data_IF_247933121321
#
_entry.id   IF_247933121321
#
_cell.length_a   1.000
_cell.length_b   1.000
_cell.length_c   1.000
_cell.angle_alpha   90.00
_cell.angle_beta   90.00
_cell.angle_gamma   90.00
#
_symmetry.space_group_name_H-M   'P 1'
#
loop_
_entity.id
_entity.type
_entity.pdbx_description
1 polymer ?
#
# COMPACT_ATOMS: atom_id res chain seq x y z
N UNK A 1 -9.71 -24.56 -14.78
CA UNK A 1 -11.11 -25.37 -15.08
C UNK A 1 -12.11 -24.12 -15.79
N UNK A 2 -12.62 -24.15 -16.32
CA UNK A 2 -13.25 -23.66 -17.77
C UNK A 2 -14.90 -23.33 -17.17
N UNK A 3 -15.23 -24.32 -16.23
CA UNK A 3 -16.41 -24.25 -15.98
C UNK A 3 -17.09 -23.95 -14.32
N UNK A 4 -16.11 -23.37 -13.57
CA UNK A 4 -16.37 -23.19 -12.35
C UNK A 4 -16.81 -24.03 -11.18
N UNK A 5 -16.82 -25.41 -11.06
CA UNK A 5 -17.17 -26.27 -10.24
C UNK A 5 -15.87 -26.11 -9.34
N UNK A 6 -16.08 -26.15 -8.15
CA UNK A 6 -15.15 -26.55 -7.16
C UNK A 6 -15.27 -28.15 -6.42
N UNK A 7 -14.01 -28.74 -6.69
CA UNK A 7 -14.11 -30.48 -6.36
C UNK A 7 -13.41 -30.15 -5.44
N UNK A 8 -13.19 -30.83 -4.75
CA UNK A 8 -13.05 -31.50 -2.80
C UNK A 8 -11.35 -31.61 -3.42
N UNK A 9 -9.98 -30.97 -2.75
CA UNK A 9 -9.09 -31.51 -2.69
C UNK A 9 -8.76 -32.98 -1.78
N UNK A 10 -7.63 -33.53 -2.08
CA UNK A 10 -7.62 -35.04 -1.91
C UNK A 10 -6.60 -34.73 -0.34
N UNK A 11 -5.55 -33.17 -0.47
CA UNK A 11 -4.65 -32.74 0.52
C UNK A 11 -5.75 -31.21 0.88
N UNK A 12 -5.96 -30.78 2.26
CA UNK A 12 -6.62 -29.88 2.95
C UNK A 12 -5.79 -29.20 3.78
N UNK A 13 -5.73 -27.88 3.16
CA UNK A 13 -4.50 -26.89 3.51
C UNK A 13 -5.23 -25.48 4.26
N UNK A 14 -4.80 -24.93 5.04
CA UNK A 14 -4.96 -23.92 5.80
C UNK A 14 -4.05 -22.46 5.28
N UNK A 15 -4.95 -21.19 4.98
CA UNK A 15 -3.82 -20.41 4.22
C UNK A 15 -4.58 -19.11 5.09
N UNK A 16 -3.61 -18.45 6.05
CA UNK A 16 -3.80 -17.31 6.74
C UNK A 16 -3.20 -16.15 6.52
N UNK A 17 -3.71 -14.86 6.58
CA UNK A 17 -3.22 -13.33 6.36
C UNK A 17 -3.56 -12.55 6.93
N UNK A 18 -2.38 -11.92 7.64
CA UNK A 18 -2.64 -10.50 8.90
C UNK A 18 -2.25 -9.61 8.18
N UNK A 19 -2.39 -8.05 7.96
CA UNK A 19 -1.78 -7.20 7.41
C UNK A 19 -1.50 -6.59 8.63
N UNK A 20 0.37 -6.68 8.62
CA UNK A 20 1.01 -5.60 9.13
C UNK A 20 0.84 -4.40 9.44
N UNK A 21 0.71 -4.10 8.93
CA UNK A 21 0.34 -2.05 8.98
C UNK A 21 -0.90 -1.60 9.61
N UNK A 22 -1.88 -2.70 9.44
CA UNK A 22 -2.99 -2.62 10.39
C UNK A 22 -3.10 -3.24 11.90
N UNK A 23 -2.56 -4.66 11.88
CA UNK A 23 -1.59 -4.61 13.48
C UNK A 23 -1.32 -3.72 13.98
N UNK A 24 -0.09 -2.98 13.13
CA UNK A 24 0.96 -2.10 13.84
C UNK A 24 0.00 -0.93 14.15
N UNK A 25 -1.25 -0.36 13.19
CA UNK A 25 -1.75 0.57 13.98
C UNK A 25 -2.68 0.09 15.19
N UNK A 26 -3.40 -0.81 15.27
CA UNK A 26 -3.97 -0.90 16.32
C UNK A 26 -3.28 -1.26 18.00
N UNK A 27 -1.57 -1.84 17.77
CA UNK A 27 -0.62 -2.30 18.30
C UNK A 27 -0.35 -0.70 19.19
N UNK A 28 -0.20 0.25 17.97
CA UNK A 28 0.30 1.68 18.39
C UNK A 28 -1.06 2.75 19.27
N UNK A 29 -2.18 2.17 19.09
CA UNK A 29 -3.26 2.53 18.86
C UNK A 29 -3.64 3.92 18.13
N UNK A 30 -3.00 3.95 17.27
CA UNK A 30 -4.01 5.26 16.24
C UNK A 30 -4.74 5.00 15.20
N UNK A 31 -5.09 5.86 14.65
CA UNK A 31 -6.80 5.37 13.59
C UNK A 31 -6.67 4.67 12.60
N UNK A 32 -5.51 4.77 12.26
CA UNK A 32 -5.03 4.53 10.32
C UNK A 32 -3.75 4.52 10.88
N UNK A 33 -3.68 3.50 9.14
CA UNK A 33 -2.18 2.75 9.12
C UNK A 33 -1.16 3.69 8.77
N UNK A 34 -1.30 4.82 8.07
CA UNK A 34 -0.22 6.15 7.84
C UNK A 34 0.05 7.19 9.14
N UNK A 35 -0.44 6.38 10.50
CA UNK A 35 -0.10 7.41 11.56
C UNK A 35 1.13 6.66 12.33
N UNK A 36 1.55 5.28 11.37
CA UNK A 36 2.43 4.16 12.49
C UNK A 36 3.57 4.78 11.69
N UNK A 37 4.64 4.55 13.10
CA UNK A 37 6.17 4.53 12.31
C UNK A 37 6.71 3.74 11.33
N UNK A 38 5.44 2.77 10.25
CA UNK A 38 5.60 2.63 8.79
C UNK A 38 5.51 3.34 7.64
N UNK A 39 4.69 4.36 8.20
CA UNK A 39 4.28 5.55 6.77
C UNK A 39 4.93 6.57 7.47
N UNK A 40 4.60 7.50 8.72
CA UNK A 40 5.63 8.69 9.37
C UNK A 40 6.80 9.15 8.52
N UNK A 41 7.47 7.89 8.62
CA UNK A 41 9.09 8.35 7.97
C UNK A 41 8.85 9.03 6.28
N UNK A 42 7.66 8.32 5.68
CA UNK A 42 7.83 8.33 4.41
C UNK A 42 7.11 9.85 4.08
N UNK A 43 5.56 9.98 4.76
CA UNK A 43 5.22 11.51 4.69
C UNK A 43 6.18 12.43 5.18
N UNK A 44 6.84 12.05 5.99
CA UNK A 44 8.04 13.17 6.74
C UNK A 44 8.79 13.78 5.39
N UNK A 45 9.16 12.55 4.75
CA UNK A 45 10.31 12.57 3.36
C UNK A 45 9.26 13.29 2.32
N UNK A 46 7.98 13.11 1.92
CA UNK A 46 7.62 13.66 0.86
C UNK A 46 7.13 15.04 1.33
N UNK A 47 6.80 15.06 2.90
CA UNK A 47 7.07 16.77 3.13
C UNK A 47 7.74 17.59 3.01
N UNK A 48 9.41 17.56 3.29
CA UNK A 48 10.42 17.72 3.44
C UNK A 48 11.00 18.10 1.76
N UNK A 49 10.36 17.25 0.45
CA UNK A 49 10.96 17.44 -0.63
C UNK A 49 9.98 18.02 -1.48
N UNK A 50 8.71 18.49 -0.87
CA UNK A 50 7.35 19.01 -1.90
C UNK A 50 7.41 20.96 -1.48
N UNK A 51 8.35 21.33 -2.16
CA UNK A 51 8.44 22.85 -2.34
C UNK A 51 7.34 23.55 -2.02
N UNK A 52 6.24 24.37 -1.54
CA UNK A 52 5.09 25.00 -1.58
C UNK A 52 3.48 24.24 -1.20
N UNK A 53 3.82 23.18 -1.07
CA UNK A 53 2.93 21.99 -0.15
C UNK A 53 2.81 22.40 0.99
N UNK A 54 1.54 22.63 1.39
CA UNK A 54 1.43 22.38 2.97
C UNK A 54 1.11 21.45 3.58
N UNK A 55 1.74 21.25 4.77
CA UNK A 55 1.94 19.99 5.85
C UNK A 55 0.68 18.88 5.30
N UNK A 56 1.20 17.69 5.53
CA UNK A 56 -0.08 16.71 5.79
C UNK A 56 -0.56 16.66 7.14
N UNK A 57 -2.13 16.99 7.27
CA UNK A 57 -3.20 17.06 7.96
C UNK A 57 -3.56 15.84 8.64
N UNK A 58 -3.52 14.74 7.80
CA UNK A 58 -4.25 13.67 8.33
C UNK A 58 -5.36 13.47 7.88
N UNK A 59 -6.49 14.20 6.81
CA UNK A 59 -7.65 14.42 6.82
C UNK A 59 -8.23 13.00 6.27
N UNK A 60 -9.31 12.84 6.06
CA UNK A 60 -10.14 11.92 5.45
C UNK A 60 -10.95 12.18 4.95
N UNK A 61 -11.56 13.77 4.98
CA UNK A 61 -12.88 14.76 4.44
C UNK A 61 -12.50 14.27 2.76
N UNK A 62 -13.70 14.24 1.81
CA UNK A 62 -14.21 14.43 0.44
C UNK A 62 -12.51 15.16 0.08
N UNK A 63 -12.68 16.55 0.37
CA UNK A 63 -11.88 17.57 -0.03
C UNK A 63 -10.45 17.77 -0.23
N UNK A 64 -10.32 16.77 1.13
CA UNK A 64 -8.89 16.35 1.78
C UNK A 64 -7.54 15.70 0.68
N UNK A 65 -7.54 16.27 -0.68
CA UNK A 65 -7.34 15.90 -2.32
C UNK A 65 -5.45 15.90 -1.83
N UNK A 66 -5.14 16.97 -1.21
CA UNK A 66 -3.72 16.89 -0.38
C UNK A 66 -2.99 15.40 0.13
N UNK A 67 -4.14 15.38 1.41
CA UNK A 67 -3.61 14.11 2.47
C UNK A 67 -3.84 12.84 1.73
N UNK A 68 -4.69 12.98 0.73
CA UNK A 68 -4.97 11.81 -0.31
C UNK A 68 -3.32 11.45 -1.28
N UNK A 69 -3.28 12.90 -1.92
CA UNK A 69 -1.48 13.22 -2.71
C UNK A 69 -0.42 12.27 -1.69
N UNK A 70 -0.57 12.32 -0.37
CA UNK A 70 0.39 11.90 0.38
C UNK A 70 0.69 10.74 0.57
N UNK A 71 -0.46 10.18 0.81
CA UNK A 71 -0.83 8.48 1.23
C UNK A 71 -0.77 8.17 -0.13
N UNK A 72 -1.35 8.30 -1.31
CA UNK A 72 -0.78 7.40 -2.45
C UNK A 72 1.04 7.69 -2.97
N UNK A 73 1.45 8.97 -2.93
CA UNK A 73 2.84 8.78 -3.17
C UNK A 73 3.56 8.00 -2.18
N UNK A 74 3.17 7.86 -0.85
CA UNK A 74 3.73 6.69 -0.21
C UNK A 74 3.49 5.40 -0.44
N UNK A 75 2.48 4.84 -0.53
CA UNK A 75 2.15 3.69 -0.80
C UNK A 75 2.62 3.13 -2.29
N UNK A 76 2.89 4.13 -3.52
CA UNK A 76 3.48 3.91 -4.60
C UNK A 76 5.30 3.51 -4.32
N UNK A 77 5.69 4.79 -3.37
CA UNK A 77 7.08 4.58 -3.20
C UNK A 77 7.74 3.35 -2.61
N UNK A 78 6.70 2.80 -1.83
CA UNK A 78 6.92 1.18 -1.17
C UNK A 78 6.31 0.16 -2.04
N UNK A 79 5.37 0.34 -3.12
CA UNK A 79 5.37 -0.80 -3.82
C UNK A 79 6.20 -0.67 -5.25
N UNK A 80 6.43 0.69 -5.63
CA UNK A 80 8.16 0.22 -6.90
C UNK A 80 8.70 0.05 -6.21
N UNK A 81 9.34 0.38 -5.02
CA UNK A 81 10.47 0.19 -4.60
C UNK A 81 11.02 -1.38 -4.54
N UNK A 82 9.86 -2.27 -4.42
CA UNK A 82 9.60 -3.80 -4.05
C UNK A 82 9.68 -4.34 -5.09
N UNK A 83 8.33 -3.72 -5.97
CA UNK A 83 8.54 -4.23 -7.48
C UNK A 83 10.29 -4.60 -7.84
N UNK A 84 10.83 -3.16 -7.98
CA UNK A 84 11.72 -3.06 -8.64
C UNK A 84 12.99 -3.76 -7.94
N UNK A 85 13.20 -4.17 -6.82
CA UNK A 85 13.86 -4.95 -5.98
C UNK A 85 13.73 -6.52 -6.47
N UNK A 86 12.10 -6.70 -6.55
CA UNK A 86 12.16 -7.91 -6.96
C UNK A 86 12.57 -8.07 -8.43
N UNK A 87 13.53 -7.49 -9.61
CA UNK A 87 13.46 -7.64 -11.02
C UNK A 87 11.79 -7.12 -11.81
N UNK A 88 11.07 -6.29 -11.28
CA UNK A 88 10.07 -6.05 -12.50
C UNK A 88 10.10 -4.71 -12.49
N UNK A 89 10.42 -4.97 -13.58
CA UNK A 89 10.59 -3.19 -14.24
C UNK A 89 9.67 -2.58 -15.36
N UNK A 90 9.17 -1.51 -15.15
CA UNK A 90 8.24 -0.99 -15.99
C UNK A 90 8.51 -1.29 -17.60
N UNK A 91 7.66 -1.57 -18.23
CA UNK A 91 7.93 -1.91 -19.54
C UNK A 91 6.73 -0.60 -20.89
N UNK A 92 6.90 -0.22 -21.74
CA UNK A 92 6.00 -0.51 -22.66
C UNK A 92 5.11 -1.93 -23.29
N UNK A 93 5.54 -2.95 -23.24
CA UNK A 93 5.29 -3.91 -23.65
C UNK A 93 4.02 -4.39 -23.55
N UNK A 94 3.18 -4.26 -23.76
CA UNK A 94 1.61 -5.17 -22.92
C UNK A 94 1.83 -6.89 -23.24
N UNK A 95 2.27 -7.63 -22.22
CA UNK A 95 1.93 -8.86 -22.52
C UNK A 95 0.41 -9.51 -22.16
N UNK A 96 -0.21 -9.93 -23.07
CA UNK A 96 -1.91 -10.44 -22.92
C UNK A 96 -1.83 -11.27 -22.68
N UNK A 97 -1.05 -12.54 -22.16
CA UNK A 97 -0.84 -13.25 -21.37
C UNK A 97 0.02 -13.85 -20.35
N UNK A 98 0.41 -12.86 -19.62
CA UNK A 98 0.86 -12.57 -18.01
C UNK A 98 0.03 -12.08 -17.56
#
# INVERSE_FOLDING_TARGET
>A
EADGKVTGLRKQHVDTGMGLERVAALLQGVPTNYDTDLFQPLIAAIQKNSKGVLAYSGSYNADAALDQAYRRLADHARMISVCLADGVFPSTRYYPYK
#
